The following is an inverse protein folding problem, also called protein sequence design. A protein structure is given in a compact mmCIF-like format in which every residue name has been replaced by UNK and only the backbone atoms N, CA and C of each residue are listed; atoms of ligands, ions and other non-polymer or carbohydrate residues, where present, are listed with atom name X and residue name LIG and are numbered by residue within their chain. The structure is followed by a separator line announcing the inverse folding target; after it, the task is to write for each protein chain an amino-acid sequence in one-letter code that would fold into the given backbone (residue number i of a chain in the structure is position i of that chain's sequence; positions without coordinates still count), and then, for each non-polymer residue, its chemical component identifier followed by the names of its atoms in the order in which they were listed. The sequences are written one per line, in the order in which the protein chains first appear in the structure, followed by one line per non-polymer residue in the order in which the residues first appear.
data_IF_768213213141
#
_entry.id   IF_768213213141
#
_cell.length_a   1.000
_cell.length_b   1.000
_cell.length_c   1.000
_cell.angle_alpha   90.00
_cell.angle_beta   90.00
_cell.angle_gamma   90.00
#
_symmetry.space_group_name_H-M   'P 1'
#
loop_
_entity.id
_entity.type
_entity.pdbx_description
1 polymer ?
#
# COMPACT_ATOMS: atom_id res chain seq x y z
N UNK A 1 -0.27 -18.77 12.16
CA UNK A 1 0.14 -17.87 10.94
C UNK A 1 0.44 -18.43 9.76
N UNK A 2 1.38 -17.47 8.62
CA UNK A 2 2.27 -18.01 7.72
C UNK A 2 2.82 -16.32 7.31
N UNK A 3 4.27 -16.58 6.75
CA UNK A 3 5.13 -15.33 6.63
C UNK A 3 5.14 -15.49 5.85
N UNK A 4 5.37 -14.17 4.95
CA UNK A 4 6.21 -14.13 3.72
C UNK A 4 7.08 -12.43 3.65
N UNK A 5 8.30 -12.73 2.82
CA UNK A 5 9.25 -11.11 2.59
C UNK A 5 9.31 -11.57 0.94
N UNK A 6 9.21 -10.41 0.60
CA UNK A 6 9.20 -10.48 -1.15
C UNK A 6 9.68 -8.67 -1.69
N UNK A 7 11.16 -8.72 -1.59
CA UNK A 7 11.67 -7.84 -2.99
C UNK A 7 10.10 -7.31 -3.92
N UNK A 8 10.00 -6.20 -4.41
CA UNK A 8 9.38 -5.07 -5.14
C UNK A 8 9.56 -5.93 -6.39
N UNK A 9 10.92 -6.39 -6.92
CA UNK A 9 10.91 -7.29 -8.26
C UNK A 9 10.98 -8.55 -8.21
N UNK A 10 10.54 -9.46 -7.16
CA UNK A 10 9.91 -10.61 -7.34
C UNK A 10 9.18 -11.01 -7.64
N UNK A 11 7.36 -9.93 -7.23
CA UNK A 11 6.21 -10.01 -7.46
C UNK A 11 5.46 -9.21 -8.95
N UNK A 12 6.31 -7.40 -8.75
CA UNK A 12 5.93 -6.59 -9.46
C UNK A 12 6.58 -6.85 -10.92
N UNK A 13 5.69 -6.02 -11.86
CA UNK A 13 6.22 -6.04 -13.32
C UNK A 13 6.06 -4.51 -13.29
N UNK A 14 6.87 -3.79 -13.86
CA UNK A 14 6.23 -2.29 -15.22
C UNK A 14 6.63 -2.35 -16.49
N UNK A 15 6.09 -1.54 -17.06
CA UNK A 15 6.01 -1.12 -17.94
C UNK A 15 5.85 0.13 -18.88
N UNK A 16 6.67 1.22 -19.12
CA UNK A 16 6.54 2.19 -19.31
C UNK A 16 5.25 2.50 -20.81
N UNK A 17 4.82 3.49 -20.59
CA UNK A 17 3.68 4.25 -21.05
C UNK A 17 3.53 5.25 -22.05
N UNK A 18 2.44 5.22 -22.40
CA UNK A 18 2.35 6.86 -23.00
C UNK A 18 1.13 7.38 -21.75
N UNK A 19 1.54 9.19 -20.86
CA UNK A 19 0.72 9.83 -20.29
C UNK A 19 -0.89 9.29 -20.64
N UNK A 20 -1.49 9.54 -19.89
CA UNK A 20 -3.05 9.67 -20.68
C UNK A 20 -3.31 11.13 -20.63
N UNK A 21 -3.64 11.46 -21.90
CA UNK A 21 -3.68 13.18 -22.22
C UNK A 21 -4.48 13.48 -21.12
N UNK A 22 -3.85 15.16 -20.88
CA UNK A 22 -3.90 15.87 -19.95
C UNK A 22 -3.44 15.73 -18.60
N UNK A 23 -2.71 14.46 -18.50
CA UNK A 23 -1.68 13.52 -17.37
C UNK A 23 -0.33 14.58 -17.31
N UNK A 24 0.16 14.75 -16.47
CA UNK A 24 1.55 15.07 -16.73
C UNK A 24 2.57 13.87 -17.01
N UNK A 25 3.39 14.22 -17.87
CA UNK A 25 4.42 13.05 -18.29
C UNK A 25 5.05 11.94 -17.71
N UNK A 26 5.83 12.67 -16.66
CA UNK A 26 5.81 11.81 -15.66
C UNK A 26 5.17 10.70 -15.17
N UNK A 27 3.37 10.64 -15.42
CA UNK A 27 2.98 9.78 -15.00
C UNK A 27 3.15 8.79 -16.03
N UNK A 28 4.13 8.08 -16.67
CA UNK A 28 3.89 7.23 -17.57
C UNK A 28 4.43 5.86 -17.50
N UNK A 29 4.08 5.01 -15.92
CA UNK A 29 4.19 3.83 -15.95
C UNK A 29 3.03 2.91 -15.72
N UNK A 30 3.03 1.64 -16.47
CA UNK A 30 1.95 0.85 -15.72
C UNK A 30 2.34 -0.02 -14.86
N UNK A 31 2.34 -0.12 -13.34
CA UNK A 31 2.42 -1.35 -12.82
C UNK A 31 1.61 -2.94 -12.93
N UNK A 32 1.76 -3.44 -12.49
CA UNK A 32 1.08 -4.68 -11.90
C UNK A 32 1.91 -6.49 -11.54
N UNK A 33 1.01 -6.87 -10.81
CA UNK A 33 1.15 -8.27 -10.47
C UNK A 33 2.42 -9.13 -11.63
N UNK A 34 3.60 -9.51 -11.58
CA UNK A 34 3.65 -10.48 -12.64
C UNK A 34 2.75 -11.41 -12.87
N UNK A 35 2.88 -11.90 -14.51
CA UNK A 35 1.35 -13.08 -14.86
C UNK A 35 1.52 -14.28 -14.23
N UNK A 36 2.78 -14.84 -14.00
CA UNK A 36 3.80 -16.27 -13.42
C UNK A 36 3.69 -16.21 -11.62
N UNK A 37 3.06 -15.04 -10.99
CA UNK A 37 3.08 -15.37 -9.61
C UNK A 37 2.27 -16.25 -9.10
N UNK A 38 2.49 -17.00 -8.06
CA UNK A 38 1.76 -17.93 -7.20
C UNK A 38 0.60 -16.70 -6.44
N UNK A 39 -0.56 -16.68 -6.41
CA UNK A 39 -0.97 -15.57 -5.62
C UNK A 39 -0.83 -15.50 -3.83
N UNK A 40 -0.97 -15.20 -3.16
CA UNK A 40 -0.86 -14.91 -1.69
C UNK A 40 -1.91 -14.97 -0.91
N UNK A 41 -3.28 -15.33 -0.67
CA UNK A 41 -4.26 -15.38 -0.82
C UNK A 41 -4.77 -15.69 1.08
N UNK A 42 -5.34 -15.04 1.84
CA UNK A 42 -5.50 -15.20 3.03
C UNK A 42 -6.01 -13.81 3.84
N UNK A 43 -6.21 -13.76 4.91
CA UNK A 43 -6.34 -12.55 5.69
C UNK A 43 -5.24 -12.40 6.24
N UNK A 44 -4.67 -10.90 6.45
CA UNK A 44 -3.82 -10.84 6.92
C UNK A 44 -3.26 -9.44 6.99
N UNK A 45 -1.93 -8.80 7.65
CA UNK A 45 -1.65 -7.77 8.03
C UNK A 45 -0.44 -7.70 7.02
N UNK A 46 0.17 -6.99 6.27
CA UNK A 46 1.20 -6.22 5.51
C UNK A 46 1.29 -5.15 5.97
N UNK A 47 2.93 -4.89 5.77
CA UNK A 47 3.98 -4.02 5.77
C UNK A 47 4.85 -3.64 4.69
N UNK A 48 5.26 -2.44 3.97
CA UNK A 48 5.83 -2.16 2.91
C UNK A 48 7.43 -1.35 3.55
N UNK A 49 8.16 -1.87 2.90
CA UNK A 49 9.48 -0.72 3.32
C UNK A 49 10.26 -0.07 2.28
N UNK A 50 11.05 0.77 2.44
CA UNK A 50 12.23 1.23 1.57
C UNK A 50 13.55 1.29 2.04
N UNK A 51 14.05 0.52 1.56
CA UNK A 51 15.76 0.76 2.24
C UNK A 51 15.65 0.18 3.84
N UNK A 52 14.14 -0.94 3.99
CA UNK A 52 14.25 -1.21 5.07
C UNK A 52 14.07 -0.64 6.49
N UNK A 53 13.04 1.03 5.79
CA UNK A 53 12.52 1.77 6.07
C UNK A 53 10.61 1.53 6.30
N UNK A 54 10.30 1.68 7.48
CA UNK A 54 8.70 1.14 7.87
C UNK A 54 7.75 2.73 6.94
N UNK A 55 7.39 1.86 5.73
CA UNK A 55 6.82 3.26 4.82
C UNK A 55 4.94 2.89 5.11
N UNK A 56 4.48 2.00 5.19
CA UNK A 56 3.36 1.89 5.36
C UNK A 56 3.05 0.26 5.76
N UNK A 57 1.59 0.35 6.44
CA UNK A 57 0.94 -1.27 6.85
C UNK A 57 -0.46 -0.80 6.61
N UNK A 58 -0.98 -1.99 6.50
CA UNK A 58 -2.30 -2.34 6.03
C UNK A 58 -2.53 -3.80 6.21
N UNK A 59 -3.76 -4.13 5.95
CA UNK A 59 -4.67 -5.10 6.00
C UNK A 59 -4.81 -5.49 4.90
N UNK A 60 -4.84 -6.89 4.43
CA UNK A 60 -5.79 -7.42 3.48
C UNK A 60 -6.59 -8.45 3.82
N UNK A 61 -7.88 -8.49 3.50
CA UNK A 61 -9.30 -9.00 3.73
C UNK A 61 -9.73 -9.91 2.78
N UNK A 62 -9.28 -10.70 1.79
CA UNK A 62 -9.63 -11.27 0.65
C UNK A 62 -10.06 -9.98 -0.09
N UNK A 63 -11.19 -10.78 -0.96
CA UNK A 63 -12.08 -10.56 -2.19
C UNK A 63 -13.67 -10.61 -1.87
N UNK A 64 -14.41 -9.68 -2.89
CA UNK A 64 -15.41 -9.60 -3.05
C UNK A 64 -15.86 -10.73 -3.93
N UNK A 65 -16.53 -12.51 -3.72
CA UNK A 65 -17.22 -12.73 -4.57
C UNK A 65 -18.81 -12.91 -4.15
N UNK A 66 -19.43 -12.89 -5.40
CA UNK A 66 -21.07 -12.66 -5.58
C UNK A 66 -21.63 -12.12 -4.07
N UNK A 67 -20.98 -10.87 -4.36
CA UNK A 67 -22.15 -10.05 -2.98
C UNK A 67 -21.38 -10.34 -1.71
N UNK A 68 -20.93 -11.57 -1.57
CA UNK A 68 -19.81 -11.80 -0.20
C UNK A 68 -18.07 -11.58 0.12
N UNK A 69 -17.25 -10.77 1.42
CA UNK A 69 -16.12 -10.66 1.09
C UNK A 69 -15.94 -12.12 2.06
N UNK A 70 -14.95 -12.74 1.03
CA UNK A 70 -14.46 -13.72 1.69
C UNK A 70 -12.95 -13.89 1.61
N UNK A 71 -12.57 -13.82 2.80
CA UNK A 71 -10.93 -13.37 3.72
C UNK A 71 -10.55 -14.26 3.33
N UNK A 72 -10.44 -15.56 2.59
CA UNK A 72 -9.28 -16.35 2.47
C UNK A 72 -9.26 -16.17 0.70
N UNK A 73 -9.80 -15.81 0.13
CA UNK A 73 -9.86 -15.29 -1.55
C UNK A 73 -9.01 -14.23 -2.52
N UNK A 74 -8.35 -13.89 -3.37
CA UNK A 74 -7.75 -13.29 -3.88
C UNK A 74 -6.26 -12.92 -3.63
N UNK A 75 -5.41 -11.72 -3.95
CA UNK A 75 -4.16 -12.08 -3.91
C UNK A 75 -3.69 -10.56 -3.34
N UNK A 76 -2.84 -10.57 -2.26
CA UNK A 76 -2.52 -9.30 -1.84
C UNK A 76 -1.20 -8.61 -2.35
N UNK A 77 -1.12 -9.48 -3.36
CA UNK A 77 0.12 -8.91 -4.35
C UNK A 77 -0.63 -7.59 -5.28
N UNK A 78 -1.76 -8.08 -5.42
CA UNK A 78 -2.84 -7.21 -6.14
C UNK A 78 -3.10 -5.05 -5.18
N UNK A 79 -2.40 -5.39 -4.31
CA UNK A 79 -2.48 -4.56 -3.13
C UNK A 79 -1.10 -3.55 -3.16
N UNK A 80 -0.24 -4.70 -3.30
CA UNK A 80 1.05 -4.07 -3.14
C UNK A 80 1.79 -3.21 -4.46
N UNK A 81 1.38 -3.94 -5.03
CA UNK A 81 2.06 -3.09 -6.91
C UNK A 81 1.06 -1.94 -6.75
N UNK A 82 0.11 -1.70 -6.30
CA UNK A 82 -0.69 -0.49 -6.50
C UNK A 82 0.12 0.84 -5.26
N UNK A 83 0.39 -0.07 -4.37
CA UNK A 83 1.23 1.56 -3.45
C UNK A 83 2.81 1.27 -3.69
N UNK A 84 3.26 0.60 -4.46
CA UNK A 84 4.76 0.98 -5.42
C UNK A 84 3.92 1.97 -6.60
N UNK A 85 3.48 1.79 -7.25
CA UNK A 85 2.78 2.64 -8.01
C UNK A 85 2.36 4.01 -7.56
N UNK A 86 2.42 4.31 -6.45
CA UNK A 86 1.50 5.23 -5.52
C UNK A 86 2.64 5.92 -4.58
N UNK A 87 3.95 5.38 -4.00
CA UNK A 87 4.78 5.53 -3.80
C UNK A 87 5.89 5.81 -4.37
N UNK A 88 6.10 6.05 -5.89
CA UNK A 88 6.63 5.91 -6.21
C UNK A 88 6.62 7.47 -7.48
N UNK A 89 5.18 7.24 -7.69
CA UNK A 89 4.56 8.73 -8.05
C UNK A 89 4.66 8.73 -9.51
N UNK A 90 4.82 7.89 -10.18
CA UNK A 90 4.90 7.50 -11.63
C UNK A 90 3.72 6.76 -12.38
N UNK A 91 3.04 6.20 -11.85
CA UNK A 91 1.85 5.34 -12.50
C UNK A 91 0.92 6.34 -12.92
N UNK A 92 0.83 5.69 -14.45
CA UNK A 92 -0.70 6.17 -14.79
C UNK A 92 -1.91 6.44 -15.05
N UNK A 93 -2.15 5.69 -13.49
CA UNK A 93 -3.09 5.30 -13.01
C UNK A 93 -3.83 5.89 -12.05
N UNK A 94 -2.44 7.34 -11.29
CA UNK A 94 -3.33 7.82 -10.58
C UNK A 94 -4.05 9.20 -10.80
N UNK A 95 -4.62 8.92 -9.57
CA UNK A 95 -5.61 10.69 -9.31
C UNK A 95 -5.65 10.98 -8.52
N UNK A 96 -5.89 12.36 -8.11
CA UNK A 96 -6.42 12.87 -7.09
C UNK A 96 -7.46 13.26 -6.54
N UNK A 97 -7.95 13.13 -4.95
CA UNK A 97 -9.04 13.94 -4.91
C UNK A 97 -8.79 15.86 -4.35
N UNK A 98 -9.67 15.95 -4.30
CA UNK A 98 -9.45 17.41 -4.23
C UNK A 98 -8.42 17.85 -2.87
N UNK A 99 -9.02 17.21 -2.07
CA UNK A 99 -8.21 17.74 -0.98
C UNK A 99 -7.05 17.56 -0.53
N UNK A 100 -6.45 16.35 -1.15
CA UNK A 100 -5.06 15.55 -1.75
C UNK A 100 -4.40 16.81 -2.61
N UNK A 101 -4.84 17.26 -3.50
CA UNK A 101 -4.52 17.97 -4.54
C UNK A 101 -4.15 19.04 -3.74
N UNK A 102 -5.05 19.80 -3.15
CA UNK A 102 -5.39 21.32 -2.26
C UNK A 102 -3.90 21.66 -1.10
N UNK A 103 -3.22 20.17 -0.52
CA UNK A 103 -2.63 19.92 0.42
C UNK A 103 -1.15 20.23 -0.41
N UNK A 104 -1.03 19.41 -1.44
CA UNK A 104 0.33 19.34 -2.32
C UNK A 104 0.47 20.81 -2.79
N UNK A 105 -0.64 21.82 -3.55
CA UNK A 105 -0.35 22.96 -3.67
C UNK A 105 0.51 23.83 -2.78
N UNK A 106 -0.24 23.60 -1.62
CA UNK A 106 0.14 24.52 -0.13
C UNK A 106 1.45 24.15 0.25
N UNK A 107 1.97 22.95 0.01
CA UNK A 107 3.56 22.69 0.55
C UNK A 107 4.69 23.30 -0.39
N UNK A 108 5.93 23.39 0.22
CA UNK A 108 7.26 23.92 -0.03
C UNK A 108 6.95 23.38 -1.79
N UNK A 109 7.86 24.07 -2.27
CA UNK A 109 7.80 23.76 -3.97
C UNK A 109 9.19 22.74 -3.93
N UNK A 110 9.16 21.85 -4.77
CA UNK A 110 9.86 20.31 -5.10
C UNK A 110 9.73 20.63 -6.94
N UNK A 111 10.36 19.77 -7.32
CA UNK A 111 10.40 19.26 -8.62
C UNK A 111 9.11 18.32 -9.16
N UNK A 112 9.09 17.44 -8.12
CA UNK A 112 7.58 16.14 -8.73
C UNK A 112 6.31 17.20 -8.67
N UNK A 113 6.38 18.40 -7.75
CA UNK A 113 5.05 19.42 -7.35
C UNK A 113 4.72 19.64 -8.49
N UNK A 114 6.21 20.68 -9.12
CA UNK A 114 5.92 21.79 -10.23
C UNK A 114 5.52 20.55 -11.69
N UNK A 115 5.82 19.35 -11.61
CA UNK A 115 5.45 18.52 -12.79
C UNK A 115 3.90 17.76 -12.68
N UNK A 116 3.70 17.55 -11.34
CA UNK A 116 2.25 17.58 -11.38
C UNK A 116 1.21 18.34 -11.73
N UNK A 117 1.90 19.43 -11.26
CA UNK A 117 0.97 20.77 -11.15
C UNK A 117 0.85 21.68 -13.03
N UNK A 118 1.61 20.79 -13.60
CA UNK A 118 1.34 20.83 -15.24
C UNK A 118 0.34 20.21 -15.75
N UNK A 119 -0.40 19.41 -15.36
CA UNK A 119 -1.25 18.57 -15.46
C UNK A 119 -2.66 19.36 -15.27
N UNK A 120 -3.41 18.84 -16.19
CA UNK A 120 -4.84 19.18 -16.63
C UNK A 120 -5.40 19.21 -15.15
N UNK A 121 -6.02 20.18 -14.43
CA UNK A 121 -6.66 19.91 -12.84
C UNK A 121 -7.98 19.14 -13.04
N UNK A 122 -8.57 19.25 -14.50
CA UNK A 122 -10.08 18.38 -14.90
C UNK A 122 -9.73 16.50 -15.12
N UNK A 123 -8.54 16.55 -14.91
CA UNK A 123 -7.83 15.10 -15.51
C UNK A 123 -7.12 14.78 -13.98
N UNK A 124 -6.29 15.48 -13.29
CA UNK A 124 -6.08 15.37 -12.08
C UNK A 124 -6.82 14.65 -11.09
N UNK A 125 -8.04 15.52 -11.06
CA UNK A 125 -8.71 15.42 -10.05
C UNK A 125 -10.35 14.98 -10.98
N UNK A 126 -10.69 13.28 -11.23
CA UNK A 126 -11.50 13.00 -12.30
C UNK A 126 -12.89 13.38 -11.36
N UNK A 127 -13.97 13.32 -12.12
CA UNK A 127 -15.51 13.34 -11.47
C UNK A 127 -15.71 11.54 -10.63
N UNK A 128 -15.21 11.15 -11.52
CA UNK A 128 -14.94 9.79 -11.40
C UNK A 128 -13.97 9.03 -10.66
N UNK A 129 -13.74 8.00 -10.08
CA UNK A 129 -12.86 7.38 -9.58
C UNK A 129 -12.21 6.77 -10.59
N UNK A 130 -11.02 6.42 -11.96
CA UNK A 130 -10.51 6.15 -12.52
C UNK A 130 -8.96 5.15 -12.01
N UNK A 131 -8.68 4.57 -11.06
CA UNK A 131 -7.44 4.33 -10.56
C UNK A 131 -7.25 4.44 -9.18
N UNK A 132 -5.84 4.77 -8.74
CA UNK A 132 -5.24 4.73 -7.65
C UNK A 132 -5.47 6.41 -6.94
N UNK A 133 -5.93 6.42 -5.50
CA UNK A 133 -5.83 8.16 -5.29
C UNK A 133 -4.71 8.13 -4.68
N UNK A 134 -4.08 9.27 -5.24
CA UNK A 134 -2.83 9.38 -4.81
C UNK A 134 -2.57 10.54 -3.26
N UNK A 135 -2.66 9.85 -2.17
CA UNK A 135 -2.48 11.09 -0.80
C UNK A 135 -1.32 11.63 -0.86
N UNK A 136 -1.52 12.68 0.07
CA UNK A 136 -0.88 13.28 0.38
C UNK A 136 0.44 12.76 1.21
N UNK A 137 0.47 12.03 1.49
CA UNK A 137 1.81 11.39 2.29
C UNK A 137 2.79 10.57 1.53
N UNK A 138 1.63 9.83 0.41
CA UNK A 138 2.51 9.43 -0.38
C UNK A 138 3.53 10.27 -1.54
N UNK A 139 2.61 11.02 -1.42
CA UNK A 139 3.26 12.23 -2.32
C UNK A 139 4.41 12.83 -1.69
N UNK A 140 4.65 13.43 -0.50
CA UNK A 140 5.92 13.61 0.01
C UNK A 140 6.69 12.81 0.45
N UNK A 141 6.72 11.30 0.34
CA UNK A 141 7.73 10.49 -0.23
C UNK A 141 8.06 10.27 -0.83
N UNK A 142 7.40 10.31 -2.14
CA UNK A 142 7.68 10.28 -3.18
C UNK A 142 8.60 11.53 -3.76
N UNK A 143 8.49 12.87 -3.31
CA UNK A 143 8.97 14.35 -3.47
C UNK A 143 10.27 14.37 -3.08
N UNK A 144 10.00 13.39 -1.34
CA UNK A 144 11.54 13.75 -1.03
C UNK A 144 12.23 12.64 -1.71
N UNK A 145 12.20 11.38 -2.54
CA UNK A 145 13.38 10.62 -2.95
C UNK A 145 13.48 10.31 -4.12
N UNK A 146 12.43 11.82 -5.03
CA UNK A 146 12.30 11.56 -6.60
C UNK A 146 13.93 11.19 -7.50
N UNK A 147 14.70 11.70 -7.01
CA UNK A 147 16.13 11.42 -7.78
C UNK A 147 15.86 10.10 -7.72
N UNK A 148 15.44 9.13 -6.93
CA UNK A 148 15.33 7.60 -6.99
C UNK A 148 14.36 7.26 -8.31
N UNK A 149 13.23 8.32 -8.11
CA UNK A 149 11.58 7.78 -8.94
C UNK A 149 12.18 8.41 -10.12
N UNK A 150 12.46 9.37 -10.08
CA UNK A 150 12.62 10.02 -11.74
C UNK A 150 13.47 8.78 -12.77
N UNK A 151 14.34 8.09 -12.45
CA UNK A 151 14.87 7.38 -13.06
C UNK A 151 14.64 5.60 -13.37
N UNK A 152 13.35 5.28 -12.13
CA UNK A 152 12.55 4.73 -12.09
C UNK A 152 13.32 3.42 -13.30
N UNK A 153 13.44 2.16 -12.18
CA UNK A 153 14.38 1.12 -12.57
C UNK A 153 13.93 -0.19 -11.99
N UNK A 154 14.47 -1.43 -12.58
CA UNK A 154 14.46 -2.79 -11.69
C UNK A 154 15.39 -2.88 -10.60
N UNK A 155 16.27 -1.70 -10.41
CA UNK A 155 17.66 -1.70 -9.04
C UNK A 155 16.57 -1.06 -8.39
N UNK A 156 15.89 0.21 -8.71
CA UNK A 156 14.60 0.60 -7.49
C UNK A 156 13.47 0.28 -7.56
N UNK A 157 13.06 -0.63 -8.01
CA UNK A 157 11.84 -1.28 -7.83
C UNK A 157 12.42 -2.59 -6.39
N UNK A 158 13.42 -3.02 -6.61
CA UNK A 158 14.13 -4.26 -5.71
C UNK A 158 14.38 -3.02 -4.43
N UNK A 159 14.34 -2.21 -3.75
CA UNK A 159 14.30 -1.23 -2.92
C UNK A 159 13.09 -1.63 -1.77
N UNK A 160 12.37 -1.29 -2.84
CA UNK A 160 10.98 -1.81 -2.46
C UNK A 160 10.81 -3.39 -1.46
N UNK A 161 10.64 -3.38 -0.16
CA UNK A 161 10.46 -5.01 0.94
C UNK A 161 8.83 -5.36 1.53
N UNK A 162 8.31 -5.83 0.75
CA UNK A 162 7.42 -6.13 1.36
C UNK A 162 6.97 -7.71 2.41
N UNK A 163 6.47 -7.53 3.20
CA UNK A 163 6.80 -7.94 4.48
C UNK A 163 4.77 -8.53 4.30
N UNK A 164 4.65 -9.68 4.72
CA UNK A 164 3.03 -10.00 5.10
C UNK A 164 2.93 -11.48 6.27
N UNK A 165 2.27 -11.05 7.00
CA UNK A 165 2.02 -12.28 8.34
C UNK A 165 0.32 -12.61 7.87
N UNK A 166 0.04 -13.72 7.58
CA UNK A 166 -1.04 -14.04 7.23
C UNK A 166 -1.52 -15.03 8.16
N UNK A 167 -3.11 -14.28 8.34
CA UNK A 167 -3.97 -15.80 9.39
C UNK A 167 -3.88 -17.08 8.31
N UNK A 168 -3.94 -17.91 8.87
CA UNK A 168 -4.57 -18.96 8.56
C UNK A 168 -6.03 -19.65 8.92
N UNK A 169 -7.13 -20.04 8.15
CA UNK A 169 -8.25 -20.63 8.56
C UNK A 169 -8.85 -21.19 9.73
N UNK A 170 -7.31 -22.06 10.44
CA UNK A 170 -7.87 -22.62 11.82
C UNK A 170 -7.55 -21.60 13.00
N UNK A 171 -6.94 -20.57 12.39
CA UNK A 171 -6.74 -19.33 13.44
C UNK A 171 -7.99 -18.63 14.04
N UNK A 172 -9.11 -19.31 13.39
CA UNK A 172 -10.34 -18.25 13.16
C UNK A 172 -11.45 -19.32 13.51
N UNK A 173 -12.77 -18.84 14.01
CA UNK A 173 -13.96 -20.04 13.78
C UNK A 173 -14.14 -19.03 12.22
N UNK A 174 -14.40 -20.03 11.26
CA UNK A 174 -14.63 -19.54 10.46
C UNK A 174 -16.38 -19.46 9.69
N UNK A 175 -17.24 -19.65 10.32
CA UNK A 175 -18.57 -19.13 10.58
C UNK A 175 -19.07 -18.05 10.25
N UNK A 176 -18.20 -17.07 10.64
CA UNK A 176 -18.53 -15.61 10.93
C UNK A 176 -17.28 -14.69 10.12
N UNK A 177 -17.50 -14.97 8.88
CA UNK A 177 -16.64 -14.01 8.07
C UNK A 177 -16.21 -12.83 8.62
N UNK A 178 -17.87 -11.84 9.31
CA UNK A 178 -17.62 -10.60 9.30
C UNK A 178 -16.87 -10.42 10.73
N UNK A 179 -16.96 -11.22 11.81
CA UNK A 179 -16.10 -11.14 12.68
C UNK A 179 -14.53 -11.05 12.37
N UNK A 180 -14.23 -12.02 11.54
CA UNK A 180 -12.82 -12.16 11.09
C UNK A 180 -11.83 -10.68 10.41
N UNK A 181 -12.67 -9.97 9.72
CA UNK A 181 -12.54 -8.50 8.44
C UNK A 181 -12.16 -7.44 10.03
N UNK A 182 -13.40 -7.79 10.97
CA UNK A 182 -13.59 -6.36 12.48
C UNK A 182 -12.12 -6.96 13.33
N UNK A 183 -11.97 -8.17 13.15
CA UNK A 183 -10.42 -8.61 13.99
C UNK A 183 -9.62 -8.07 13.36
N UNK A 184 -8.91 -8.47 12.00
CA UNK A 184 -8.01 -7.54 11.55
C UNK A 184 -7.95 -6.78 11.36
N UNK A 185 -8.84 -5.69 11.37
CA UNK A 185 -9.07 -4.18 10.99
C UNK A 185 -9.28 -3.53 12.32
N UNK A 186 -9.20 -3.76 12.99
CA UNK A 186 -8.84 -3.42 14.58
C UNK A 186 -7.11 -4.25 14.52
N UNK A 187 -6.51 -5.09 14.87
CA UNK A 187 -5.26 -5.06 14.63
C UNK A 187 -4.40 -4.56 13.77
N UNK A 188 -4.71 -4.10 12.67
CA UNK A 188 -3.95 -2.77 11.63
C UNK A 188 -4.24 -1.43 12.00
N UNK A 189 -5.66 -1.28 12.72
CA UNK A 189 -5.55 0.11 13.51
C UNK A 189 -4.74 0.23 14.75
N UNK A 190 -4.51 -0.90 15.61
CA UNK A 190 -3.53 -0.89 16.75
C UNK A 190 -1.83 -0.68 16.25
N UNK A 191 -1.70 -1.70 15.44
CA UNK A 191 -0.26 -1.41 14.85
C UNK A 191 -0.31 0.13 14.47
N UNK A 192 -0.87 0.64 13.68
CA UNK A 192 -0.71 2.21 13.45
C UNK A 192 -0.66 2.87 13.87
N UNK A 193 -1.49 2.92 15.30
CA UNK A 193 -1.28 3.80 16.20
C UNK A 193 -0.05 3.86 17.14
N UNK A 194 0.68 2.09 16.92
CA UNK A 194 2.00 2.14 17.25
C UNK A 194 3.58 2.62 16.78
N UNK A 195 3.19 2.02 15.43
CA UNK A 195 4.28 2.24 14.59
C UNK A 195 4.16 3.55 13.46
N UNK A 196 2.99 4.07 13.58
CA UNK A 196 2.49 5.58 12.92
C UNK A 196 3.54 5.52 11.61
N UNK A 197 3.03 4.59 11.05
CA UNK A 197 3.76 4.94 9.07
C UNK A 197 3.80 5.54 8.30
N UNK A 198 4.64 6.46 7.56
CA UNK A 198 5.02 7.46 7.34
C UNK A 198 3.69 7.66 6.29
N UNK A 199 3.31 6.77 5.38
CA UNK A 199 2.88 6.98 4.25
C UNK A 199 1.26 6.57 4.51
N UNK A 200 0.63 5.79 5.68
CA UNK A 200 -0.36 6.07 6.46
C UNK A 200 -1.82 7.34 6.30
N UNK A 201 -2.44 7.33 5.85
CA UNK A 201 -2.81 8.62 5.00
C UNK A 201 -3.22 9.48 6.08
N UNK A 202 -3.51 9.14 7.87
CA UNK A 202 -3.99 9.69 8.83
C UNK A 202 -3.07 9.80 9.89
N UNK A 203 -1.69 9.51 9.30
CA UNK A 203 -0.45 10.26 10.08
C UNK A 203 -0.33 11.26 9.93
N UNK A 204 0.06 11.94 10.86
CA UNK A 204 0.49 13.62 10.57
C UNK A 204 2.13 13.92 11.42
N UNK A 205 2.48 13.07 12.12
CA UNK A 205 3.57 13.29 12.82
C UNK A 205 4.56 11.20 12.61
N UNK A 206 4.79 11.03 12.17
CA UNK A 206 5.41 10.06 10.99
C UNK A 206 6.49 9.20 12.09
N UNK A 207 6.78 7.74 12.43
CA UNK A 207 7.92 7.32 13.60
C UNK A 207 8.61 6.42 12.27
N UNK A 208 10.33 6.84 12.27
CA UNK A 208 11.53 5.93 11.42
C UNK A 208 11.46 4.52 12.52
N UNK A 209 11.12 3.42 11.90
CA UNK A 209 10.96 2.31 12.02
C UNK A 209 11.57 1.81 11.58
N UNK A 210 12.94 1.08 12.19
CA UNK A 210 13.68 -0.20 11.18
C UNK A 210 12.29 -1.16 10.44
N UNK A 211 13.41 -2.24 9.83
CA UNK A 211 12.31 -3.43 9.23
C UNK A 211 12.18 -4.63 10.60
N UNK A 212 13.31 -4.82 11.19
CA UNK A 212 12.92 -5.65 12.77
C UNK A 212 12.04 -5.62 13.32
N UNK A 213 12.57 -4.37 14.06
CA UNK A 213 11.36 -3.70 15.23
C UNK A 213 9.85 -3.53 14.72
N UNK A 214 9.65 -3.12 13.70
CA UNK A 214 8.41 -2.85 13.38
C UNK A 214 7.96 -4.44 12.72
N UNK A 215 8.74 -5.30 12.56
CA UNK A 215 8.22 -7.06 12.21
C UNK A 215 8.15 -7.41 13.82
N UNK A 216 8.73 -7.14 14.40
CA UNK A 216 8.60 -7.90 16.14
C UNK A 216 7.00 -7.19 16.60
N UNK A 217 6.56 -5.77 16.63
CA UNK A 217 4.92 -5.49 17.01
C UNK A 217 4.41 -5.70 16.20
N UNK A 218 3.98 -5.93 14.96
CA UNK A 218 3.54 -6.18 13.70
C UNK A 218 3.02 -8.04 14.38
N UNK A 219 4.45 -8.66 14.98
CA UNK A 219 4.21 -10.18 15.19
C UNK A 219 3.56 -10.74 16.56
N UNK A 220 3.52 -9.05 17.82
CA UNK A 220 3.11 -8.94 18.85
C UNK A 220 1.54 -8.91 18.98
N UNK A 221 0.97 -7.75 18.36
CA UNK A 221 -0.04 -7.60 17.69
C UNK A 221 -1.06 -8.66 17.54
N UNK A 222 -0.48 -9.16 16.26
CA UNK A 222 -1.26 -10.31 15.63
C UNK A 222 -1.42 -11.42 16.56
N UNK A 223 -0.77 -11.83 17.38
CA UNK A 223 -0.76 -12.99 18.09
C UNK A 223 -1.59 -12.66 19.38
N UNK A 224 -1.55 -11.51 19.82
CA UNK A 224 -2.52 -11.37 20.90
C UNK A 224 -4.02 -11.88 20.46
N UNK A 225 -4.42 -11.43 19.39
CA UNK A 225 -5.75 -11.37 18.60
C UNK A 225 -6.35 -13.10 18.87
N UNK A 226 -4.84 -13.86 18.24
CA UNK A 226 -5.27 -15.60 18.32
C UNK A 226 -5.58 -16.07 19.61
N UNK A 227 -4.97 -15.39 20.99
CA UNK A 227 -5.19 -16.12 22.19
C UNK A 227 -6.61 -15.52 22.95
N UNK A 228 -7.18 -14.54 22.56
CA UNK A 228 -8.15 -13.96 22.65
C UNK A 228 -9.42 -14.67 22.40
N UNK A 229 -9.42 -15.05 20.73
CA UNK A 229 -10.38 -15.76 19.85
C UNK A 229 -10.15 -17.44 20.31
N UNK A 230 -9.73 -18.06 21.23
CA UNK A 230 -9.84 -18.66 21.69
C UNK A 230 -10.29 -19.03 23.15
N UNK A 231 -10.57 -17.51 23.64
CA UNK A 231 -11.30 -17.76 24.92
C UNK A 231 -12.69 -17.04 25.20
N UNK A 232 -13.37 -16.75 24.16
CA UNK A 232 -14.76 -16.05 23.58
C UNK A 232 -15.65 -16.96 22.99
N UNK A 233 -14.96 -18.92 23.91
CA UNK A 233 -16.22 -19.87 23.97
C UNK A 233 -16.59 -20.04 25.16
#
# INVERSE_FOLDING_TARGET
MKEYKLAGNEFCDFEKVVAIPGMPSILNFKFGTKRNFDPITGSGIYSIYYDSILLYVGEYNGETKKGLKDPFSGSVTDRWYKHIALLTGRSNRIYFNKTNLDKIKKMENCELKNLILEGDPKVLVPPKERGHNYHFNKFKFSAENWDDFKNFDAETLKRFTFCYRQYIPSDFDTSDLIAIRKIVGRVETTIINKLRPRCNAYVTDPSAFNMDESLSIIKEEMTKVQTSAIHLQ
#
